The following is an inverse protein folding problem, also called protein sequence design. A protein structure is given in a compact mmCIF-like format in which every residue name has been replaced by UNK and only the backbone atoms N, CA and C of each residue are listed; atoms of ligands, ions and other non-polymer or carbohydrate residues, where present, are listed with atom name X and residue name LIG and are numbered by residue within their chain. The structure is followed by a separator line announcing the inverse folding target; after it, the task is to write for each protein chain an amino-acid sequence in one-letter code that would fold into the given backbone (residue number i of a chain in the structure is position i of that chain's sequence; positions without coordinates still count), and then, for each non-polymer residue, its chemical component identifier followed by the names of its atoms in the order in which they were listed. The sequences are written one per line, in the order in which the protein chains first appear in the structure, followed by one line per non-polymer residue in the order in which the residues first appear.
data_IF_336640331949
#
_entry.id   IF_336640331949
#
_cell.length_a   1.000
_cell.length_b   1.000
_cell.length_c   1.000
_cell.angle_alpha   90.00
_cell.angle_beta   90.00
_cell.angle_gamma   90.00
#
_symmetry.space_group_name_H-M   'P 1'
#
loop_
_entity.id
_entity.type
_entity.pdbx_description
1 polymer ?
#
# COMPACT_ATOMS: atom_id res chain seq x y z
N UNK A 1 6.32 -9.18 18.93
CA UNK A 1 5.57 -8.37 17.47
C UNK A 1 6.11 -9.44 16.77
N UNK A 2 5.03 -9.91 15.91
CA UNK A 2 4.80 -11.05 14.86
C UNK A 2 5.51 -10.24 13.33
N UNK A 3 6.60 -10.95 12.82
CA UNK A 3 6.24 -10.40 11.77
C UNK A 3 5.90 -10.56 10.41
N UNK A 4 5.86 -10.46 9.33
CA UNK A 4 5.01 -10.74 8.08
C UNK A 4 4.19 -9.43 7.36
N UNK A 5 2.64 -9.99 7.10
CA UNK A 5 2.36 -8.73 6.20
C UNK A 5 0.99 -8.65 6.56
N UNK A 6 0.48 -7.45 7.44
CA UNK A 6 -0.55 -7.66 8.32
C UNK A 6 -1.71 -6.42 7.28
N UNK A 7 -2.86 -6.55 6.83
CA UNK A 7 -3.76 -6.01 6.16
C UNK A 7 -5.40 -5.77 7.00
N UNK A 8 -5.71 -4.40 6.80
CA UNK A 8 -6.77 -4.04 7.23
C UNK A 8 -7.40 -2.98 6.51
N UNK A 9 -8.91 -3.71 6.85
CA UNK A 9 -10.26 -2.67 5.64
C UNK A 9 -11.07 -2.20 6.73
N UNK A 10 -11.04 -1.89 7.83
CA UNK A 10 -11.87 -1.49 9.29
C UNK A 10 -12.01 -0.23 8.71
N UNK A 11 -10.90 0.25 8.36
CA UNK A 11 -10.98 1.80 7.72
C UNK A 11 -11.55 2.09 6.21
N UNK A 12 -12.27 1.54 6.01
CA UNK A 12 -12.52 1.82 4.55
C UNK A 12 -13.46 3.40 4.19
N UNK A 13 -12.87 4.26 3.25
CA UNK A 13 -12.31 3.72 1.61
C UNK A 13 -10.72 3.75 2.31
N UNK A 14 -10.20 3.68 2.84
CA UNK A 14 -8.56 3.65 2.97
C UNK A 14 -8.05 1.92 3.70
N UNK A 15 -7.38 0.91 2.91
CA UNK A 15 -6.95 0.16 3.22
C UNK A 15 -5.45 0.73 3.65
N UNK A 16 -5.30 -0.75 5.02
CA UNK A 16 -3.87 0.07 5.68
C UNK A 16 -3.64 -1.56 5.55
N UNK A 17 -2.17 -1.54 4.96
CA UNK A 17 -1.00 -2.89 4.55
C UNK A 17 -0.03 -2.39 5.54
N UNK A 18 0.09 -3.36 6.18
CA UNK A 18 1.86 -3.12 7.03
C UNK A 18 3.12 -3.99 7.00
N UNK A 19 4.15 -3.85 6.34
CA UNK A 19 5.01 -4.77 6.24
C UNK A 19 5.93 -4.71 7.49
N UNK A 20 6.37 -5.99 8.13
CA UNK A 20 7.03 -5.71 9.73
C UNK A 20 7.99 -7.31 9.09
N UNK A 21 9.19 -6.95 9.19
CA UNK A 21 10.12 -7.60 9.13
C UNK A 21 9.92 -8.20 7.51
N UNK A 22 10.92 -10.09 7.78
CA UNK A 22 10.79 -10.77 6.78
C UNK A 22 9.02 -11.43 6.37
N UNK A 23 8.81 -11.74 5.05
CA UNK A 23 7.42 -12.37 5.25
C UNK A 23 7.33 -13.21 3.76
N UNK A 24 6.81 -13.91 4.15
CA UNK A 24 6.98 -15.57 3.16
C UNK A 24 6.06 -15.40 2.13
N UNK A 25 6.13 -16.42 1.35
CA UNK A 25 5.20 -16.27 0.01
C UNK A 25 3.72 -16.68 0.03
N UNK A 26 3.63 -17.16 1.17
CA UNK A 26 1.96 -17.56 1.82
C UNK A 26 1.24 -16.06 2.36
N UNK A 27 1.71 -15.47 2.94
CA UNK A 27 1.56 -14.00 3.52
C UNK A 27 1.27 -13.17 2.10
N UNK A 28 2.33 -12.94 1.05
CA UNK A 28 1.88 -12.34 0.10
C UNK A 28 0.61 -12.90 -0.92
N UNK A 29 0.58 -14.17 -0.87
CA UNK A 29 -0.68 -14.89 -1.47
C UNK A 29 -2.08 -14.69 -0.81
N UNK A 30 -1.92 -14.46 0.71
CA UNK A 30 -3.26 -13.96 1.48
C UNK A 30 -3.24 -12.70 1.34
N UNK A 31 -2.48 -11.56 1.32
CA UNK A 31 -2.76 -9.97 0.75
C UNK A 31 -3.04 -10.07 -0.32
N UNK A 32 -2.80 -11.04 -1.55
CA UNK A 32 -3.44 -10.65 -2.92
C UNK A 32 -4.56 -11.48 -2.96
N UNK A 33 -5.18 -12.39 -2.24
CA UNK A 33 -6.62 -12.10 -1.83
C UNK A 33 -7.54 -11.69 -0.82
N UNK A 34 -6.74 -11.05 0.11
CA UNK A 34 -7.44 -10.02 0.37
C UNK A 34 -7.77 -8.86 -0.27
N UNK A 35 -6.87 -8.58 -0.97
CA UNK A 35 -6.93 -7.12 -2.14
C UNK A 35 -8.49 -7.37 -2.89
N UNK A 36 -8.45 -8.95 -3.66
CA UNK A 36 -9.45 -9.12 -4.45
C UNK A 36 -11.28 -8.89 -3.70
N UNK A 37 -10.85 -9.54 -2.26
CA UNK A 37 -11.97 -9.08 -1.76
C UNK A 37 -12.21 -7.17 -1.68
N UNK A 38 -11.44 -6.79 -1.25
CA UNK A 38 -11.86 -5.32 -1.75
C UNK A 38 -12.18 -4.87 -2.78
N UNK A 39 -11.41 -5.55 -4.22
CA UNK A 39 -12.02 -5.10 -5.60
C UNK A 39 -13.63 -5.75 -5.42
N UNK A 40 -13.95 -6.63 -4.69
CA UNK A 40 -15.38 -6.96 -4.75
C UNK A 40 -16.38 -6.29 -4.71
N UNK A 41 -15.92 -4.85 -3.41
CA UNK A 41 -17.02 -4.33 -3.03
C UNK A 41 -17.28 -3.13 -4.12
N UNK A 42 -15.98 -3.22 -5.35
CA UNK A 42 -16.81 -2.40 -6.44
C UNK A 42 -17.09 -0.75 -6.02
N UNK A 43 -15.82 -0.50 -5.57
CA UNK A 43 -16.01 1.22 -4.45
C UNK A 43 -14.45 1.51 -4.23
N UNK A 44 -14.40 2.72 -4.59
CA UNK A 44 -13.29 3.40 -5.14
C UNK A 44 -12.69 3.03 -3.00
N UNK A 45 -11.29 3.28 -3.45
CA UNK A 45 -10.23 3.05 -2.24
C UNK A 45 -9.21 3.89 -2.47
N UNK A 46 -8.63 4.03 -1.66
CA UNK A 46 -6.96 4.79 -1.34
C UNK A 46 -6.20 3.50 -0.55
N UNK A 47 -5.40 3.21 -0.72
CA UNK A 47 -4.08 2.34 -0.07
C UNK A 47 -2.98 3.08 0.78
N UNK A 48 -2.81 2.94 2.29
CA UNK A 48 -1.09 3.30 3.02
C UNK A 48 -0.53 1.78 3.11
N UNK A 49 0.59 1.82 2.60
CA UNK A 49 1.81 1.11 2.97
C UNK A 49 2.58 1.43 4.02
N UNK A 50 2.58 0.88 5.42
CA UNK A 50 3.35 0.55 6.32
C UNK A 50 4.59 0.03 5.54
N UNK A 51 6.06 0.70 5.33
CA UNK A 51 7.21 -0.52 5.37
C UNK A 51 7.82 -0.46 6.82
N UNK A 52 7.74 -0.71 7.93
CA UNK A 52 8.89 -1.13 9.01
C UNK A 52 10.47 -1.18 8.86
N UNK A 53 11.72 -0.58 10.16
CA UNK A 53 12.76 -0.62 10.13
C UNK A 53 13.16 -2.66 10.11
N UNK A 54 13.54 -3.18 8.96
CA UNK A 54 13.90 -4.53 9.05
C UNK A 54 12.91 -5.21 7.75
N UNK A 55 11.71 -4.18 7.01
CA UNK A 55 11.53 -5.37 6.22
C UNK A 55 12.09 -5.61 4.94
N UNK A 56 12.13 -6.83 4.55
CA UNK A 56 12.98 -6.98 3.70
C UNK A 56 12.51 -6.98 2.30
N UNK A 57 13.53 -6.03 1.56
CA UNK A 57 13.08 -6.03 -0.52
C UNK A 57 12.98 -7.22 -1.11
N UNK A 58 11.93 -7.54 -1.82
CA UNK A 58 11.55 -8.47 -2.21
C UNK A 58 12.89 -8.78 -3.30
N UNK A 59 13.71 -10.36 -3.16
CA UNK A 59 14.61 -10.43 -4.31
C UNK A 59 13.82 -10.77 -5.46
N UNK A 60 15.25 -10.98 -6.52
CA UNK A 60 14.37 -11.30 -7.95
C UNK A 60 13.19 -12.31 -8.05
N UNK A 61 13.17 -13.45 -7.38
CA UNK A 61 12.08 -14.01 -7.55
C UNK A 61 10.38 -13.49 -7.33
N UNK A 62 10.72 -12.75 -5.68
CA UNK A 62 9.57 -12.19 -5.32
C UNK A 62 8.83 -11.03 -6.29
N UNK A 63 10.52 -10.71 -6.96
CA UNK A 63 10.13 -9.16 -7.81
C UNK A 63 8.84 -9.88 -9.00
N UNK A 64 9.53 -10.67 -9.77
CA UNK A 64 8.85 -12.10 -10.80
C UNK A 64 7.27 -12.32 -9.88
N UNK A 65 7.15 -12.87 -8.92
CA UNK A 65 5.76 -13.31 -8.25
C UNK A 65 4.96 -11.84 -8.65
N UNK A 66 5.28 -11.20 -7.72
CA UNK A 66 4.67 -9.51 -7.58
C UNK A 66 4.46 -8.62 -8.61
N UNK A 67 5.46 -8.85 -9.74
CA UNK A 67 4.94 -8.37 -11.20
C UNK A 67 4.10 -8.77 -12.09
N UNK A 68 3.60 -10.26 -11.65
CA UNK A 68 2.35 -11.30 -12.45
C UNK A 68 1.50 -10.59 -11.74
N UNK A 69 1.31 -11.05 -10.49
CA UNK A 69 0.27 -10.92 -9.54
C UNK A 69 -0.78 -9.21 -10.13
N UNK A 70 0.59 -8.20 -9.89
CA UNK A 70 -0.03 -7.09 -10.17
C UNK A 70 -0.63 -6.67 -11.39
N UNK A 71 0.00 -7.60 -13.03
CA UNK A 71 -0.66 -7.80 -13.89
C UNK A 71 -2.46 -8.08 -14.09
N UNK A 72 -2.20 -9.21 -13.31
CA UNK A 72 -3.68 -9.64 -13.05
C UNK A 72 -4.66 -8.69 -12.99
N UNK A 73 -4.37 -8.15 -11.95
CA UNK A 73 -5.33 -7.31 -11.16
C UNK A 73 -5.23 -5.16 -11.45
N UNK A 74 -4.53 -5.51 -12.49
CA UNK A 74 -4.25 -4.02 -13.26
C UNK A 74 -5.29 -3.13 -13.41
N UNK A 75 -6.90 -3.71 -13.95
CA UNK A 75 -7.85 -3.54 -14.57
C UNK A 75 -8.94 -3.17 -13.31
N UNK A 76 -8.86 -3.44 -12.51
CA UNK A 76 -9.37 -3.65 -11.00
C UNK A 76 -8.73 -2.96 -10.10
N UNK A 77 -7.41 -2.70 -10.12
CA UNK A 77 -6.50 -1.37 -9.48
C UNK A 77 -7.03 -0.23 -10.63
N UNK A 78 -6.99 0.21 -11.92
CA UNK A 78 -7.57 1.14 -12.75
C UNK A 78 -8.99 1.91 -12.33
N UNK A 79 -9.48 0.61 -12.00
CA UNK A 79 -11.39 1.18 -11.56
C UNK A 79 -11.90 1.79 -10.43
N UNK A 80 -10.87 0.62 -9.31
CA UNK A 80 -11.29 0.91 -8.19
C UNK A 80 -10.51 1.59 -7.12
N UNK A 81 -8.65 1.47 -6.95
CA UNK A 81 -7.77 2.33 -6.49
C UNK A 81 -7.50 3.82 -6.97
N UNK A 82 -7.73 4.79 -6.11
CA UNK A 82 -7.60 6.03 -6.15
C UNK A 82 -5.55 6.08 -6.21
N UNK A 83 -4.93 5.37 -5.66
CA UNK A 83 -3.56 5.49 -5.29
C UNK A 83 -3.04 4.94 -4.08
N UNK A 84 -1.94 4.28 -4.13
CA UNK A 84 -1.51 3.79 -2.80
C UNK A 84 0.15 4.70 -2.16
N UNK A 85 -0.17 4.95 -1.09
CA UNK A 85 0.56 5.95 -0.62
C UNK A 85 1.94 4.94 0.21
N UNK A 86 3.01 4.74 -0.13
CA UNK A 86 3.90 3.54 0.97
C UNK A 86 4.70 4.55 1.41
N UNK A 87 5.04 4.58 3.10
CA UNK A 87 5.58 4.77 3.85
C UNK A 87 6.88 4.01 4.08
N UNK A 88 8.27 4.71 4.24
CA UNK A 88 9.60 4.04 4.03
C UNK A 88 10.46 4.90 5.06
N UNK A 89 10.48 5.04 6.37
CA UNK A 89 11.45 5.59 6.89
C UNK A 89 12.58 6.21 6.82
N UNK A 90 13.35 4.65 6.35
CA UNK A 90 14.97 4.54 5.99
C UNK A 90 14.91 5.23 4.30
N UNK A 91 15.76 6.36 4.17
CA UNK A 91 15.64 7.31 3.16
C UNK A 91 16.66 6.15 2.07
N UNK A 92 17.67 5.94 2.22
CA UNK A 92 17.98 4.50 1.03
C UNK A 92 17.06 3.59 0.74
N UNK A 93 16.26 2.90 1.77
CA UNK A 93 15.74 2.38 0.99
C UNK A 93 14.48 2.50 -0.14
N UNK A 94 14.00 3.83 0.51
CA UNK A 94 12.83 4.73 0.18
C UNK A 94 13.32 4.92 -1.60
N UNK A 95 14.61 5.38 -1.71
CA UNK A 95 15.24 5.85 -2.77
C UNK A 95 15.52 4.33 -3.82
N UNK A 96 15.91 3.52 -3.39
CA UNK A 96 15.62 2.23 -3.94
C UNK A 96 14.32 1.61 -4.00
N UNK A 97 13.04 1.48 -3.40
CA UNK A 97 12.32 1.39 -3.66
C UNK A 97 11.31 1.84 -4.81
N UNK A 98 11.23 3.63 -4.80
CA UNK A 98 10.95 4.34 -5.65
C UNK A 98 11.88 3.84 -7.31
N UNK A 99 12.83 4.12 -7.36
CA UNK A 99 13.25 2.79 -8.46
C UNK A 99 13.20 1.97 -8.96
N UNK A 100 12.97 0.87 -7.93
CA UNK A 100 12.29 0.17 -8.60
C UNK A 100 10.90 0.10 -9.24
N UNK A 101 9.81 1.06 -8.63
CA UNK A 101 8.80 1.53 -8.91
C UNK A 101 8.44 2.29 -10.53
N UNK A 102 10.53 2.90 -10.71
CA UNK A 102 10.19 3.55 -12.26
C UNK A 102 10.18 2.26 -13.41
N UNK A 103 10.81 0.86 -12.91
CA UNK A 103 10.26 -0.20 -13.83
C UNK A 103 9.37 -0.79 -13.51
N UNK A 104 9.09 -0.98 -12.84
CA UNK A 104 7.23 -1.05 -12.87
C UNK A 104 5.83 -0.23 -12.31
N UNK A 105 5.34 0.68 -13.53
CA UNK A 105 4.59 1.32 -14.12
C UNK A 105 3.65 0.73 -13.30
N UNK A 106 2.95 1.60 -12.13
CA UNK A 106 1.92 0.83 -11.58
C UNK A 106 0.16 1.53 -12.29
N UNK A 107 -0.97 0.64 -12.77
CA UNK A 107 -1.78 1.58 -13.25
C UNK A 107 -2.01 2.32 -12.33
N UNK A 108 -2.30 2.88 -11.42
CA UNK A 108 -2.62 4.06 -10.41
C UNK A 108 -1.36 5.03 -9.24
N UNK A 109 -1.66 5.83 -9.50
CA UNK A 109 -0.57 7.36 -8.60
C UNK A 109 0.31 6.03 -7.32
N UNK A 110 1.53 5.65 -7.55
CA UNK A 110 1.99 5.26 -6.20
C UNK A 110 3.49 6.47 -5.54
N UNK A 111 2.97 6.70 -4.56
CA UNK A 111 4.08 7.72 -4.25
C UNK A 111 4.57 7.21 -2.48
N UNK A 112 5.87 7.49 -2.36
CA UNK A 112 6.61 7.11 -1.28
C UNK A 112 7.08 8.37 -0.48
N UNK A 113 6.74 7.89 1.08
CA UNK A 113 7.03 9.29 2.00
C UNK A 113 7.69 8.28 3.02
N UNK A 114 8.42 9.46 3.66
CA UNK A 114 9.14 9.42 4.86
C UNK A 114 8.60 9.18 6.14
N UNK A 115 7.02 9.72 6.21
CA UNK A 115 6.27 9.86 7.60
C UNK A 115 4.53 9.20 7.17
N UNK A 116 4.05 8.87 8.19
CA UNK A 116 2.41 8.86 8.39
C UNK A 116 2.05 10.18 7.70
N UNK A 117 1.96 10.84 8.87
CA UNK A 117 1.31 11.90 8.42
C UNK A 117 1.40 12.35 7.00
N UNK A 118 2.38 12.57 6.42
CA UNK A 118 2.78 13.15 4.59
C UNK A 118 1.86 12.11 3.99
N UNK A 119 1.82 10.69 4.48
CA UNK A 119 1.14 9.62 2.94
C UNK A 119 -0.29 10.12 3.42
N UNK A 120 -1.17 10.13 5.10
CA UNK A 120 -1.86 10.58 5.14
C UNK A 120 -3.02 11.82 4.70
N UNK A 121 -1.76 12.52 4.34
CA UNK A 121 -2.14 14.26 3.91
C UNK A 121 -2.61 14.12 2.25
N UNK A 122 -1.66 13.14 1.35
CA UNK A 122 -1.75 12.80 0.13
C UNK A 122 -3.23 11.52 -0.15
N UNK A 123 -3.21 10.84 0.82
CA UNK A 123 -4.91 9.87 0.76
C UNK A 123 -6.00 10.99 0.69
N UNK A 124 -5.78 11.65 1.85
CA UNK A 124 -6.74 12.51 2.09
C UNK A 124 -7.33 13.43 1.12
N UNK A 125 -5.99 13.85 -0.08
CA UNK A 125 -6.39 14.74 -0.94
C UNK A 125 -7.01 13.51 -2.15
N UNK A 126 -6.68 12.34 -1.79
CA UNK A 126 -7.39 11.71 -3.36
C UNK A 126 -8.87 11.34 -2.74
N UNK A 127 -8.61 11.30 -1.92
CA UNK A 127 -9.90 10.82 -1.31
C UNK A 127 -10.68 11.83 -1.49
N UNK A 128 -10.76 13.14 -1.32
CA UNK A 128 -11.42 14.48 -1.49
C UNK A 128 -11.24 14.78 -2.46
N UNK A 129 -10.65 14.21 -3.17
CA UNK A 129 -11.23 14.42 -5.11
C UNK A 129 -12.07 12.93 -5.86
N UNK A 130 -12.32 12.39 -5.12
CA UNK A 130 -13.36 11.10 -5.54
C UNK A 130 -14.42 11.84 -4.92
N UNK A 131 -14.60 12.58 -3.79
CA UNK A 131 -16.07 13.09 -2.88
C UNK A 131 -15.88 12.00 -2.06
N UNK A 132 -14.84 11.84 -1.76
CA UNK A 132 -14.91 10.67 -0.46
C UNK A 132 -14.21 11.25 0.94
N UNK A 133 -14.76 11.01 2.28
CA UNK A 133 -14.01 11.40 3.33
C UNK A 133 -12.87 10.71 4.16
N UNK A 134 -11.79 11.41 4.83
CA UNK A 134 -11.02 10.52 5.23
C UNK A 134 -11.34 9.91 6.40
N UNK A 135 -11.49 8.75 7.09
CA UNK A 135 -11.83 7.96 8.42
C UNK A 135 -11.43 8.56 9.18
N UNK A 136 -11.82 8.80 10.59
CA UNK A 136 -11.38 9.70 11.90
C UNK A 136 -10.26 9.06 12.06
N UNK A 137 -10.16 7.24 12.07
CA UNK A 137 -9.59 6.37 12.71
C UNK A 137 -8.43 6.17 11.92
N UNK A 138 -8.32 6.51 11.31
CA UNK A 138 -6.97 6.89 10.01
C UNK A 138 -5.93 7.91 10.57
N UNK A 139 -7.22 9.23 10.24
CA UNK A 139 -6.64 10.38 10.64
C UNK A 139 -5.92 10.25 12.24
N UNK A 140 -6.41 9.39 13.03
CA UNK A 140 -5.73 9.43 14.46
C UNK A 140 -4.86 8.70 14.26
N UNK A 141 -4.42 7.99 13.20
CA UNK A 141 -2.71 7.83 12.68
C UNK A 141 -1.36 8.41 12.40
N UNK A 142 -1.82 9.86 12.26
CA UNK A 142 -0.96 10.88 12.78
C UNK A 142 -0.11 10.87 13.76
N UNK A 143 1.39 11.15 13.62
CA UNK A 143 1.79 10.69 15.19
C UNK A 143 1.44 11.84 15.68
N UNK A 144 0.85 12.12 16.98
CA UNK A 144 1.68 12.87 17.60
C UNK A 144 2.67 13.39 18.28
N UNK A 145 3.07 14.98 17.55
CA UNK A 145 4.35 15.51 16.97
C UNK A 145 5.12 15.36 18.38
#
# INVERSE_FOLDING_TARGET
MSSGIEFSVDTFPVVIMRVVGPYTEEELYEFGRSLELVFSRKKKFAMIVEITEGAELPDARRRQVVANWWKSIQDQQRLWNLGSAIVVPNGPLRGALTAIAWLFPSPTPNRYFATMDQAIDWVEELLRQADLELPEAVSALRRAG
#
